data_IF_535730179444
#
_entry.id   IF_535730179444
#
_cell.length_a   1.000
_cell.length_b   1.000
_cell.length_c   1.000
_cell.angle_alpha   90.00
_cell.angle_beta   90.00
_cell.angle_gamma   90.00
#
_symmetry.space_group_name_H-M   'P 1'
#
loop_
_entity.id
_entity.type
_entity.pdbx_description
1 polymer ?
#
# COMPACT_ATOMS: atom_id res chain seq x y z
N UNK A 1 -26.58 58.29 -18.62
CA UNK A 1 -25.83 57.56 -20.36
C UNK A 1 -26.37 56.69 -20.33
N UNK A 2 -26.95 56.63 -21.96
CA UNK A 2 -28.14 55.38 -22.64
C UNK A 2 -26.66 54.77 -23.17
N UNK A 3 -26.82 53.07 -23.55
CA UNK A 3 -26.30 52.88 -25.04
C UNK A 3 -24.87 52.07 -25.05
N UNK A 4 -24.80 50.80 -25.71
CA UNK A 4 -25.20 49.36 -26.59
C UNK A 4 -24.42 48.64 -26.32
N UNK A 5 -25.16 47.43 -26.71
CA UNK A 5 -25.01 46.38 -27.05
C UNK A 5 -23.66 45.77 -27.92
N UNK A 6 -23.61 43.98 -27.63
CA UNK A 6 -22.40 43.36 -28.18
C UNK A 6 -22.55 43.07 -29.83
N UNK A 7 -21.91 42.06 -30.18
CA UNK A 7 -21.05 40.85 -30.36
C UNK A 7 -20.09 40.84 -30.87
N UNK A 8 -18.79 40.11 -30.83
CA UNK A 8 -17.98 39.55 -32.20
C UNK A 8 -17.62 37.95 -32.00
N UNK A 9 -17.96 37.29 -32.66
CA UNK A 9 -17.56 35.60 -32.93
C UNK A 9 -16.28 35.90 -33.63
N UNK A 10 -15.82 34.55 -33.60
CA UNK A 10 -14.16 33.67 -34.65
C UNK A 10 -13.03 33.73 -33.89
N UNK A 11 -12.36 32.92 -33.90
CA UNK A 11 -11.98 31.67 -34.93
C UNK A 11 -11.62 30.26 -34.03
N UNK A 12 -11.98 29.70 -35.31
CA UNK A 12 -11.75 27.79 -34.90
C UNK A 12 -10.12 27.46 -34.76
N UNK A 13 -9.46 26.78 -34.10
CA UNK A 13 -8.45 25.81 -34.58
C UNK A 13 -8.67 24.60 -33.16
N UNK A 14 -9.02 23.82 -33.71
CA UNK A 14 -8.90 22.14 -33.27
C UNK A 14 -7.03 21.83 -33.68
N UNK A 15 -6.35 21.83 -32.55
CA UNK A 15 -5.23 21.15 -33.05
C UNK A 15 -5.22 19.64 -33.05
N UNK A 16 -5.43 18.59 -34.04
CA UNK A 16 -5.26 17.16 -33.69
C UNK A 16 -3.75 16.73 -33.86
N UNK A 17 -3.27 16.28 -32.40
CA UNK A 17 -2.12 15.84 -32.66
C UNK A 17 -2.37 14.42 -32.84
N UNK A 18 -2.10 13.99 -34.09
CA UNK A 18 -1.89 12.36 -34.22
C UNK A 18 -0.64 11.80 -34.24
N UNK A 19 0.41 11.34 -33.01
CA UNK A 19 1.21 11.19 -33.03
C UNK A 19 1.08 9.55 -33.12
N UNK A 20 1.11 9.22 -34.40
CA UNK A 20 1.51 6.68 -34.21
C UNK A 20 2.82 6.62 -34.36
N UNK A 21 3.40 6.53 -33.14
CA UNK A 21 4.51 5.83 -33.08
C UNK A 21 4.28 4.61 -33.00
N UNK A 22 4.87 3.61 -34.12
CA UNK A 22 4.39 2.43 -34.72
C UNK A 22 6.01 1.71 -34.01
N UNK A 23 6.02 1.39 -32.58
CA UNK A 23 7.15 0.45 -32.38
C UNK A 23 7.07 -1.11 -32.08
N UNK A 24 7.80 -1.67 -33.01
CA UNK A 24 8.16 -2.78 -33.18
C UNK A 24 7.59 -3.85 -32.46
N UNK A 25 7.81 -5.36 -32.68
CA UNK A 25 7.31 -6.50 -32.30
C UNK A 25 8.06 -6.66 -30.95
N UNK A 26 7.53 -7.46 -29.89
CA UNK A 26 8.03 -8.25 -28.90
C UNK A 26 9.10 -9.28 -28.63
N UNK A 27 10.55 -8.52 -28.82
CA UNK A 27 11.12 -9.64 -28.21
C UNK A 27 10.56 -10.41 -26.64
N UNK A 28 10.97 -11.52 -26.51
CA UNK A 28 10.52 -12.32 -25.32
C UNK A 28 11.89 -11.57 -24.31
N UNK A 29 12.00 -10.73 -22.71
CA UNK A 29 12.40 -10.03 -22.24
C UNK A 29 13.15 -11.84 -21.68
N UNK A 30 14.24 -11.97 -21.58
CA UNK A 30 15.04 -13.09 -21.04
C UNK A 30 15.18 -12.39 -19.85
N UNK A 31 14.56 -12.69 -18.66
CA UNK A 31 14.69 -12.37 -17.02
C UNK A 31 15.77 -12.44 -16.55
N UNK A 32 16.79 -11.26 -16.46
CA UNK A 32 18.14 -11.72 -15.42
C UNK A 32 17.76 -12.18 -13.87
N UNK A 33 18.05 -13.25 -13.22
CA UNK A 33 17.75 -13.41 -11.79
C UNK A 33 18.30 -12.64 -10.74
N UNK A 34 18.79 -11.46 -11.40
CA UNK A 34 19.60 -10.53 -10.25
C UNK A 34 18.77 -8.85 -10.34
N UNK A 35 17.73 -9.20 -11.57
CA UNK A 35 17.31 -7.80 -11.31
C UNK A 35 15.70 -7.79 -10.41
N UNK A 36 15.77 -6.44 -9.68
CA UNK A 36 14.20 -7.16 -8.76
C UNK A 36 13.66 -6.89 -9.47
N UNK A 37 12.31 -7.90 -9.44
CA UNK A 37 10.96 -7.59 -10.51
C UNK A 37 10.15 -7.03 -10.08
N UNK A 38 9.30 -6.07 -10.52
CA UNK A 38 8.68 -5.08 -10.72
C UNK A 38 7.54 -5.43 -9.12
N UNK A 39 7.29 -4.20 -8.29
CA UNK A 39 6.58 -4.19 -7.21
C UNK A 39 5.66 -5.09 -7.39
N UNK A 40 5.13 -6.40 -6.58
CA UNK A 40 4.62 -7.40 -6.59
C UNK A 40 3.13 -6.39 -6.19
N UNK A 41 2.22 -5.59 -7.51
CA UNK A 41 1.11 -5.52 -7.37
C UNK A 41 0.46 -6.39 -6.40
N UNK A 42 -0.21 -5.24 -5.59
CA UNK A 42 -1.09 -6.18 -4.38
C UNK A 42 -2.70 -6.50 -4.65
N UNK A 43 -2.64 -7.78 -5.22
CA UNK A 43 -4.01 -8.43 -5.51
C UNK A 43 -5.30 -7.56 -4.76
N UNK A 44 -6.39 -6.80 -5.83
CA UNK A 44 -7.46 -6.37 -5.31
C UNK A 44 -8.53 -6.89 -4.24
N UNK A 45 -7.97 -8.02 -3.56
CA UNK A 45 -8.86 -8.74 -2.59
C UNK A 45 -8.01 -8.70 -1.29
N UNK A 46 -6.31 -8.77 -1.85
CA UNK A 46 -5.96 -8.47 -0.21
C UNK A 46 -5.97 -7.76 0.80
N UNK A 47 -6.49 -6.95 1.10
CA UNK A 47 -6.97 -6.39 1.95
C UNK A 47 -8.69 -6.88 2.46
N UNK A 48 -9.18 -7.86 2.12
CA UNK A 48 -9.82 -8.75 2.50
C UNK A 48 -9.82 -9.63 4.19
N UNK A 49 -10.51 -9.37 4.78
CA UNK A 49 -9.63 -10.20 6.08
C UNK A 49 -9.67 -12.01 5.56
N UNK A 50 -10.50 -12.01 4.74
CA UNK A 50 -10.51 -13.78 3.77
C UNK A 50 -9.26 -13.83 3.49
N UNK A 51 -8.48 -12.75 2.73
CA UNK A 51 -7.31 -13.46 2.41
C UNK A 51 -6.02 -13.23 3.26
N UNK A 52 -6.09 -12.51 4.52
CA UNK A 52 -5.69 -13.13 5.36
C UNK A 52 -5.56 -14.66 6.51
N UNK A 53 -7.07 -15.11 6.19
CA UNK A 53 -7.42 -16.19 6.83
C UNK A 53 -6.86 -17.37 5.85
N UNK A 54 -6.94 -16.98 4.67
CA UNK A 54 -6.17 -18.16 3.68
C UNK A 54 -4.95 -17.99 3.58
N UNK A 55 -4.26 -17.17 3.87
CA UNK A 55 -2.57 -17.13 4.64
C UNK A 55 -2.29 -18.01 6.10
N UNK A 56 -3.36 -18.27 6.43
CA UNK A 56 -3.04 -18.84 8.05
C UNK A 56 -3.49 -18.12 9.43
N UNK A 57 -3.68 -16.71 9.21
CA UNK A 57 -4.07 -15.95 10.09
C UNK A 57 -5.62 -16.13 10.46
N UNK A 58 -6.16 -17.22 11.11
CA UNK A 58 -7.29 -17.45 11.44
C UNK A 58 -7.72 -16.09 12.32
N UNK A 59 -7.38 -15.39 13.14
CA UNK A 59 -7.80 -14.54 13.98
C UNK A 59 -7.75 -13.60 13.46
N UNK A 60 -7.66 -13.03 12.05
CA UNK A 60 -7.70 -11.79 10.74
C UNK A 60 -9.23 -11.69 10.79
N UNK A 61 -10.44 -11.53 11.53
CA UNK A 61 -11.87 -10.97 10.69
C UNK A 61 -11.62 -9.60 10.80
N UNK A 62 -10.77 -8.52 11.12
CA UNK A 62 -10.88 -7.05 11.11
C UNK A 62 -9.69 -6.45 10.35
N UNK A 63 -9.73 -6.07 9.25
CA UNK A 63 -8.52 -5.09 8.97
C UNK A 63 -8.55 -3.72 8.84
N UNK A 64 -7.98 -3.17 9.94
CA UNK A 64 -7.48 -1.91 10.29
C UNK A 64 -7.01 -0.83 9.20
N UNK A 65 -5.70 -1.27 8.49
CA UNK A 65 -5.07 -0.60 7.81
C UNK A 65 -4.83 -1.56 6.72
N UNK A 66 -4.83 -1.33 5.28
CA UNK A 66 -4.18 -2.02 4.00
C UNK A 66 -3.74 -1.15 3.00
N UNK A 67 -2.41 -1.04 2.60
CA UNK A 67 -1.59 -0.21 1.68
C UNK A 67 -0.25 -0.78 1.19
N UNK A 68 -0.01 -0.43 0.22
CA UNK A 68 1.58 -0.51 -0.25
C UNK A 68 2.16 -1.68 0.36
N UNK A 69 1.23 -3.07 0.48
CA UNK A 69 2.12 -4.09 0.72
C UNK A 69 1.81 -4.09 2.11
N UNK A 70 1.46 -3.37 3.01
CA UNK A 70 1.07 -3.21 4.42
C UNK A 70 0.15 -3.89 4.96
N UNK A 71 -0.08 -4.10 5.94
CA UNK A 71 -1.53 -4.11 6.87
C UNK A 71 -1.40 -4.23 8.43
N UNK A 72 -2.46 -3.63 8.64
CA UNK A 72 -2.76 -4.16 10.27
C UNK A 72 -4.13 -4.33 10.82
N UNK A 73 -3.73 -5.63 11.04
CA UNK A 73 -5.29 -6.38 10.89
C UNK A 73 -5.01 -7.33 12.64
N UNK A 74 -6.53 -7.74 12.83
CA UNK A 74 -6.82 -8.19 14.19
C UNK A 74 -8.61 -8.97 14.03
N UNK A 75 -8.25 -9.46 15.42
CA UNK A 75 -10.11 -10.02 15.81
C UNK A 75 -10.39 -9.07 16.57
N UNK A 76 -11.77 -8.82 15.97
CA UNK A 76 -12.75 -7.85 16.67
C UNK A 76 -12.93 -7.79 17.99
N UNK A 77 -12.86 -6.77 18.91
CA UNK A 77 -13.43 -7.12 20.09
C UNK A 77 -12.22 -7.56 21.26
N UNK A 78 -11.14 -7.95 20.95
CA UNK A 78 -10.13 -8.15 21.44
C UNK A 78 -8.99 -7.41 21.77
N UNK A 79 -7.79 -7.49 22.08
CA UNK A 79 -5.83 -7.15 21.98
C UNK A 79 -5.26 -7.39 21.01
N UNK A 80 -5.80 -8.53 20.32
CA UNK A 80 -5.31 -9.36 19.51
C UNK A 80 -5.62 -8.49 17.49
N UNK A 81 -3.87 -7.94 17.95
CA UNK A 81 -3.90 -6.95 16.81
C UNK A 81 -2.47 -7.46 16.50
N UNK A 82 -2.19 -7.30 14.79
CA UNK A 82 -0.92 -7.46 14.23
C UNK A 82 -0.40 -6.91 13.13
N UNK A 83 0.63 -6.53 12.96
CA UNK A 83 1.19 -6.08 11.88
C UNK A 83 1.37 -7.06 10.95
N UNK A 84 1.36 -6.61 9.83
CA UNK A 84 1.35 -7.67 8.14
C UNK A 84 2.09 -7.11 7.29
N UNK A 85 3.19 -7.99 6.72
CA UNK A 85 3.54 -7.43 5.20
C UNK A 85 3.31 -8.49 4.21
N UNK A 86 3.14 -7.56 2.74
CA UNK A 86 2.37 -8.88 1.53
C UNK A 86 3.79 -9.47 1.08
N UNK A 87 4.14 -10.72 1.20
CA UNK A 87 5.40 -11.55 0.85
C UNK A 87 5.17 -12.60 -0.44
N UNK A 88 5.29 -12.80 -0.96
CA UNK A 88 5.20 -13.95 -1.92
C UNK A 88 4.14 -14.48 -2.36
N UNK A 89 2.88 -13.25 -2.43
CA UNK A 89 1.58 -13.52 -2.63
C UNK A 89 0.48 -13.88 -1.68
N UNK A 90 1.20 -13.96 -0.23
CA UNK A 90 0.52 -13.83 0.97
C UNK A 90 0.96 -12.73 1.94
N UNK A 91 -0.12 -12.74 2.94
CA UNK A 91 0.61 -11.82 3.95
C UNK A 91 0.89 -12.88 5.33
N UNK A 92 2.16 -12.12 5.47
CA UNK A 92 3.02 -12.62 6.62
C UNK A 92 2.80 -11.50 8.07
N UNK A 93 2.83 -11.90 8.87
CA UNK A 93 2.75 -11.17 10.34
C UNK A 93 4.08 -10.50 10.04
N UNK A 94 4.73 -9.57 10.31
CA UNK A 94 5.97 -8.50 10.42
C UNK A 94 6.16 -8.78 11.98
N UNK A 95 7.41 -9.25 12.11
CA UNK A 95 7.86 -9.34 13.72
C UNK A 95 8.27 -8.23 14.28
N UNK A 96 7.51 -8.23 15.82
CA UNK A 96 7.91 -7.46 16.60
C UNK A 96 8.80 -7.14 17.16
N UNK A 97 9.68 -6.27 17.25
CA UNK A 97 11.06 -6.04 17.93
C UNK A 97 11.30 -6.46 19.33
N UNK A 98 10.09 -6.28 19.97
CA UNK A 98 9.72 -6.91 21.54
C UNK A 98 8.36 -6.39 22.51
N UNK A 99 8.18 -6.08 23.21
CA UNK A 99 6.85 -5.78 23.47
C UNK A 99 7.16 -5.21 24.76
N UNK A 100 5.89 -4.44 25.49
CA UNK A 100 6.33 -3.22 26.24
C UNK A 100 5.79 -3.38 27.46
N UNK A 101 6.77 -2.88 28.44
CA UNK A 101 7.32 -3.62 30.11
C UNK A 101 5.81 -3.74 30.70
N UNK A 102 4.79 -2.80 30.26
CA UNK A 102 3.73 -2.24 31.39
C UNK A 102 2.39 -3.35 31.05
N UNK A 103 2.37 -3.36 29.37
CA UNK A 103 1.34 -4.45 29.01
C UNK A 103 1.70 -5.74 28.57
N UNK A 104 2.85 -5.95 28.31
CA UNK A 104 3.25 -7.39 27.01
C UNK A 104 2.82 -7.01 25.81
N UNK A 105 2.18 -5.93 25.26
CA UNK A 105 1.74 -5.43 24.08
C UNK A 105 2.97 -5.59 22.91
N UNK A 106 2.94 -5.82 21.60
CA UNK A 106 3.80 -6.08 20.82
C UNK A 106 4.56 -4.33 20.36
N UNK A 107 5.56 -4.31 20.37
CA UNK A 107 6.45 -2.64 20.00
C UNK A 107 6.95 -3.09 18.77
N UNK A 108 7.81 -2.26 17.91
CA UNK A 108 8.21 -2.14 16.80
C UNK A 108 9.32 -1.38 16.70
N UNK A 109 10.11 -1.73 15.55
CA UNK A 109 11.30 -0.46 15.27
C UNK A 109 10.46 0.07 13.85
N UNK A 110 10.73 1.25 14.75
CA UNK A 110 9.64 2.01 13.45
C UNK A 110 10.63 2.19 12.22
N UNK A 111 12.11 2.76 12.65
CA UNK A 111 13.09 2.99 11.57
C UNK A 111 13.29 1.96 10.76
N UNK A 112 13.18 0.30 11.27
CA UNK A 112 13.17 -0.55 10.27
C UNK A 112 12.54 -1.06 10.03
N UNK A 113 10.87 -0.54 9.93
CA UNK A 113 9.89 -0.86 9.37
C UNK A 113 9.79 0.43 8.08
N UNK A 114 10.15 1.81 8.19
CA UNK A 114 10.21 2.78 7.54
C UNK A 114 11.22 1.87 6.26
N UNK A 115 12.10 1.74 6.47
CA UNK A 115 13.68 1.11 5.65
C UNK A 115 13.03 -0.14 4.77
N UNK A 116 12.04 -0.90 5.40
CA UNK A 116 11.36 -2.03 4.78
C UNK A 116 10.29 -1.25 3.34
N UNK A 117 10.30 -0.40 3.93
CA UNK A 117 8.95 0.42 2.99
C UNK A 117 7.75 0.38 3.41
N UNK A 118 7.45 0.56 4.69
CA UNK A 118 6.30 0.80 5.64
C UNK A 118 5.74 2.27 5.34
N UNK A 119 4.75 2.46 5.02
CA UNK A 119 3.55 3.67 4.91
C UNK A 119 3.46 4.66 5.86
N UNK A 120 3.95 5.73 5.83
CA UNK A 120 3.82 6.86 7.15
C UNK A 120 3.06 6.67 7.89
N UNK A 121 1.68 6.04 7.32
CA UNK A 121 0.59 5.98 8.20
C UNK A 121 0.60 5.10 9.31
N UNK A 122 1.08 3.89 8.85
CA UNK A 122 1.49 2.66 9.36
C UNK A 122 2.36 3.09 10.42
N UNK A 123 3.46 3.59 10.34
CA UNK A 123 4.59 3.83 11.09
C UNK A 123 3.94 4.63 12.49
N UNK A 124 2.64 5.49 12.06
CA UNK A 124 1.75 6.29 13.02
C UNK A 124 1.13 5.22 14.11
N UNK A 125 0.72 4.21 13.64
CA UNK A 125 -0.39 3.83 14.37
C UNK A 125 0.83 2.28 15.26
N UNK A 126 1.82 2.38 15.11
CA UNK A 126 2.45 1.13 15.53
C UNK A 126 3.06 1.56 17.21
N UNK A 127 2.90 0.34 17.88
CA UNK A 127 3.84 1.11 19.52
C UNK A 127 5.22 1.04 19.26
N UNK A 128 5.89 2.10 19.15
CA UNK A 128 7.46 2.25 18.75
C UNK A 128 8.05 1.59 19.95
N UNK A 129 9.44 0.25 20.38
CA UNK A 129 10.04 -0.08 21.42
C UNK A 129 10.47 1.08 21.85
N UNK A 130 11.21 1.88 20.87
CA UNK A 130 11.96 3.75 21.73
C UNK A 130 10.98 4.03 23.05
N UNK A 131 9.88 3.88 23.01
CA UNK A 131 8.92 4.92 23.51
C UNK A 131 8.08 4.17 24.62
N UNK A 132 8.29 2.58 24.66
CA UNK A 132 7.32 1.52 24.89
C UNK A 132 7.97 1.05 26.60
N UNK A 133 8.54 1.95 27.18
CA UNK A 133 9.13 1.43 28.85
C UNK A 133 8.10 1.86 29.74
#
# INVERSE_FOLDING_TARGET
ETSVVSPSEQDTTTVTNTVIETADPTEPATSDPNTPGPPTELPADACEATTFQDSGHDLVDTVMFCDEGWARGGQAQTDYVRNFQWNNGGWDVYPAAGESLNTGYPCYDTETMARAGAPRVMLMEVLDCEYSN
#
